data_IF_536718347291
#
_entry.id   IF_536718347291
#
_cell.length_a   1.000
_cell.length_b   1.000
_cell.length_c   1.000
_cell.angle_alpha   90.00
_cell.angle_beta   90.00
_cell.angle_gamma   90.00
#
_symmetry.space_group_name_H-M   'P 1'
#
loop_
_entity.id
_entity.type
_entity.pdbx_description
1 polymer ?
#
# COMPACT_ATOMS: atom_id res chain seq x y z
N UNK A 1 44.79 -31.17 25.05
CA UNK A 1 44.04 -31.93 24.52
C UNK A 1 42.29 -31.37 24.88
N UNK A 2 42.08 -30.38 25.65
CA UNK A 2 40.67 -30.26 26.25
C UNK A 2 39.93 -28.76 25.60
N UNK A 3 41.40 -27.86 25.46
CA UNK A 3 40.76 -26.77 25.02
C UNK A 3 39.94 -26.60 23.46
N UNK A 4 40.31 -27.74 22.66
CA UNK A 4 39.92 -27.08 21.18
C UNK A 4 38.26 -28.00 20.89
N UNK A 5 38.39 -28.70 21.88
CA UNK A 5 36.62 -29.29 22.16
C UNK A 5 35.90 -28.36 22.55
N UNK A 6 36.23 -27.30 23.49
CA UNK A 6 35.11 -26.57 23.57
C UNK A 6 35.07 -24.97 22.85
N UNK A 7 36.26 -24.91 21.87
CA UNK A 7 35.80 -23.91 20.80
C UNK A 7 34.96 -24.43 20.05
N UNK A 8 34.88 -26.04 19.59
CA UNK A 8 33.97 -26.31 18.27
C UNK A 8 32.55 -26.25 18.63
N UNK A 9 32.41 -27.00 20.04
CA UNK A 9 31.60 -26.55 20.96
C UNK A 9 30.69 -25.55 20.79
N UNK A 10 31.27 -24.87 21.14
CA UNK A 10 30.83 -22.89 21.21
C UNK A 10 30.18 -22.30 20.17
N UNK A 11 31.28 -23.01 18.72
CA UNK A 11 30.83 -22.44 17.40
C UNK A 11 29.34 -23.25 16.84
N UNK A 12 28.92 -24.49 17.28
CA UNK A 12 27.95 -25.22 17.08
C UNK A 12 26.88 -24.63 17.67
N UNK A 13 26.63 -24.51 19.08
CA UNK A 13 26.14 -23.26 19.31
C UNK A 13 25.39 -22.19 18.82
N UNK A 14 26.10 -21.24 18.63
CA UNK A 14 26.03 -20.05 17.54
C UNK A 14 24.99 -20.61 16.45
N UNK A 15 24.80 -21.61 15.67
CA UNK A 15 24.09 -21.52 14.46
C UNK A 15 22.98 -22.40 14.46
N UNK A 16 22.42 -22.27 15.90
CA UNK A 16 21.21 -22.93 16.21
C UNK A 16 20.11 -21.57 16.34
N UNK A 17 21.01 -20.73 16.45
CA UNK A 17 20.56 -19.34 17.07
C UNK A 17 19.43 -18.44 15.55
N UNK A 18 19.69 -18.62 14.18
CA UNK A 18 19.71 -17.95 13.34
C UNK A 18 18.39 -18.53 12.19
N UNK A 19 17.66 -19.28 12.97
CA UNK A 19 16.25 -19.81 12.02
C UNK A 19 15.17 -18.71 12.86
N UNK A 20 14.93 -17.52 12.79
CA UNK A 20 13.44 -16.81 12.93
C UNK A 20 13.55 -15.69 12.26
N UNK A 21 13.99 -15.45 11.17
CA UNK A 21 13.84 -14.54 9.77
C UNK A 21 12.19 -14.79 8.84
N UNK A 22 10.82 -14.86 9.50
CA UNK A 22 9.56 -15.50 8.95
C UNK A 22 9.93 -14.31 7.93
N UNK A 23 9.65 -14.51 6.67
CA UNK A 23 10.07 -13.45 5.87
C UNK A 23 8.19 -13.06 5.80
N UNK A 24 7.89 -12.48 6.32
CA UNK A 24 6.28 -12.06 6.52
C UNK A 24 5.65 -11.40 4.92
N UNK A 25 5.78 -12.17 3.91
CA UNK A 25 5.28 -11.42 2.65
C UNK A 25 3.69 -10.47 3.26
N UNK A 26 4.03 -9.06 2.83
CA UNK A 26 2.55 -8.36 2.94
C UNK A 26 1.77 -8.07 1.99
N UNK A 27 2.31 -9.05 0.80
CA UNK A 27 1.37 -9.05 -0.25
C UNK A 27 0.25 -10.49 -0.01
N UNK A 28 0.33 -10.97 1.00
CA UNK A 28 -0.73 -12.38 1.27
C UNK A 28 -2.11 -12.51 1.92
N UNK A 29 -1.41 -10.88 2.98
CA UNK A 29 -2.17 -10.18 3.76
C UNK A 29 -3.11 -9.14 3.45
N UNK A 30 -2.88 -8.23 2.19
CA UNK A 30 -3.08 -7.40 1.57
C UNK A 30 -4.11 -7.73 0.29
N UNK A 31 -5.45 -6.37 -0.06
CA UNK A 31 -5.72 -6.61 -1.43
C UNK A 31 -5.30 -5.59 -2.10
N UNK A 32 -5.73 -5.48 -3.57
CA UNK A 32 -4.85 -4.64 -4.75
C UNK A 32 -6.06 -4.18 -4.77
N UNK A 33 -6.06 -2.53 -5.08
CA UNK A 33 -7.23 -1.77 -5.99
C UNK A 33 -6.70 -1.02 -6.77
N UNK A 34 -7.02 -1.29 -8.30
CA UNK A 34 -6.69 -0.34 -9.43
C UNK A 34 -7.61 0.78 -9.10
N UNK A 35 -7.36 1.93 -9.40
CA UNK A 35 -8.18 2.99 -9.55
C UNK A 35 -7.80 4.07 -10.28
N UNK A 36 -8.46 4.85 -11.29
CA UNK A 36 -8.68 5.52 -12.20
C UNK A 36 -8.77 6.88 -12.09
N UNK A 37 -7.90 8.21 -11.83
CA UNK A 37 -8.71 9.68 -11.66
C UNK A 37 -8.33 10.11 -12.69
N UNK A 38 -8.75 11.42 -12.63
CA UNK A 38 -8.46 12.64 -13.60
C UNK A 38 -8.11 13.73 -12.55
N UNK A 39 -7.11 14.16 -12.58
CA UNK A 39 -6.32 15.27 -11.98
C UNK A 39 -5.69 16.58 -12.83
N UNK A 40 -6.16 17.84 -12.54
CA UNK A 40 -6.11 19.17 -13.16
C UNK A 40 -4.90 19.89 -12.34
N UNK A 41 -3.87 19.95 -12.84
CA UNK A 41 -2.60 20.91 -12.15
C UNK A 41 -2.60 22.35 -13.10
N UNK A 42 -2.68 23.30 -12.25
CA UNK A 42 -2.34 24.41 -12.68
C UNK A 42 -0.65 24.88 -12.32
N UNK A 43 -0.58 26.05 -12.48
CA UNK A 43 1.14 26.62 -12.98
C UNK A 43 1.52 26.59 -11.15
N UNK A 44 1.15 26.34 -10.00
CA UNK A 44 1.82 26.32 -8.75
C UNK A 44 1.95 25.31 -8.02
N UNK A 45 1.33 24.08 -8.90
CA UNK A 45 0.75 22.66 -7.95
C UNK A 45 -0.32 22.65 -7.91
N UNK A 46 -0.79 23.98 -7.56
CA UNK A 46 -2.46 23.80 -7.26
C UNK A 46 -3.46 22.72 -8.17
N UNK A 47 -4.09 22.06 -7.36
CA UNK A 47 -5.06 20.99 -7.80
C UNK A 47 -6.76 22.18 -8.13
N UNK A 48 -7.14 22.60 -9.54
CA UNK A 48 -8.07 22.61 -10.00
C UNK A 48 -9.28 21.91 -9.89
N UNK A 49 -9.23 20.61 -9.73
CA UNK A 49 -10.14 19.89 -9.83
C UNK A 49 -9.56 18.19 -10.01
N UNK A 50 -10.32 17.56 -8.68
CA UNK A 50 -10.04 15.96 -9.14
C UNK A 50 -11.02 15.26 -8.92
N UNK A 51 -10.72 14.24 -10.06
CA UNK A 51 -12.50 12.93 -10.05
C UNK A 51 -12.02 11.77 -10.30
N UNK A 52 -12.64 10.77 -9.09
CA UNK A 52 -12.19 9.22 -9.40
C UNK A 52 -13.07 9.36 -10.39
N UNK A 53 -12.91 8.31 -11.55
CA UNK A 53 -13.34 7.77 -12.61
C UNK A 53 -14.02 6.30 -12.52
N UNK A 54 -13.08 5.37 -11.89
CA UNK A 54 -13.16 4.04 -12.07
C UNK A 54 -11.96 3.07 -10.72
N UNK A 55 -12.85 2.80 -9.82
CA UNK A 55 -12.16 2.08 -8.76
C UNK A 55 -12.80 0.49 -9.07
N UNK A 56 -11.79 -0.47 -9.78
CA UNK A 56 -12.34 -2.01 -9.68
C UNK A 56 -12.39 -2.82 -8.48
N UNK A 57 -13.57 -2.81 -7.84
CA UNK A 57 -13.96 -3.72 -6.67
C UNK A 57 -15.66 -4.06 -6.97
N UNK A 58 -15.85 -4.85 -7.56
CA UNK A 58 -16.88 -4.90 -8.18
C UNK A 58 -18.19 -6.17 -6.88
N UNK A 59 -16.91 -6.43 -5.84
CA UNK A 59 -17.72 -7.06 -4.61
C UNK A 59 -17.52 -6.23 -3.36
N UNK A 60 -17.17 -4.42 -3.35
CA UNK A 60 -17.03 -4.01 -2.30
C UNK A 60 -18.49 -3.18 -1.71
N UNK A 61 -18.97 -3.00 -0.69
CA UNK A 61 -20.26 -2.60 0.00
C UNK A 61 -19.65 -0.81 -0.35
N UNK A 62 -21.01 -0.16 -0.41
CA UNK A 62 -20.87 1.58 -0.42
C UNK A 62 -19.95 2.40 1.04
N UNK A 63 -19.76 1.48 1.87
CA UNK A 63 -19.07 2.40 2.74
C UNK A 63 -17.26 1.68 2.42
N UNK A 64 -16.81 0.25 1.81
CA UNK A 64 -16.03 0.19 1.10
C UNK A 64 -15.35 0.75 0.36
N UNK A 65 -16.36 1.63 -0.95
CA UNK A 65 -16.11 2.55 -1.82
C UNK A 65 -16.23 3.69 -1.79
N UNK A 66 -16.30 3.89 -0.59
CA UNK A 66 -16.22 5.52 0.11
C UNK A 66 -15.06 6.01 0.43
N UNK A 67 -14.56 4.67 0.88
CA UNK A 67 -12.47 4.63 1.90
C UNK A 67 -12.25 4.47 0.85
N UNK A 68 -12.58 3.19 -0.50
CA UNK A 68 -11.11 3.70 -1.53
C UNK A 68 -11.54 5.12 -2.41
N UNK A 69 -12.64 5.32 -2.36
CA UNK A 69 -12.43 6.92 -3.30
C UNK A 69 -11.77 7.83 -2.44
N UNK A 70 -12.06 7.93 -1.13
CA UNK A 70 -11.37 8.93 -0.51
C UNK A 70 -9.34 8.49 -0.06
N UNK A 71 -9.20 7.50 -0.39
CA UNK A 71 -7.70 7.17 -0.67
C UNK A 71 -7.20 7.34 -2.18
N UNK A 72 -8.37 7.19 -3.30
CA UNK A 72 -7.93 7.66 -4.97
C UNK A 72 -7.53 9.09 -4.58
N UNK A 73 -8.89 10.08 -3.96
CA UNK A 73 -8.33 11.27 -4.28
C UNK A 73 -7.00 11.41 -3.15
N UNK A 74 -6.83 11.16 -1.48
CA UNK A 74 -5.53 11.43 -1.47
C UNK A 74 -4.21 11.17 -1.77
N UNK A 75 -4.30 9.76 -2.70
CA UNK A 75 -3.33 9.29 -3.48
C UNK A 75 -2.58 10.31 -4.44
N UNK A 76 -4.40 10.53 -5.68
CA UNK A 76 -4.16 11.52 -6.38
C UNK A 76 -3.33 12.81 -6.22
N UNK A 77 -4.01 13.27 -4.90
CA UNK A 77 -3.13 14.50 -4.32
C UNK A 77 -1.63 14.79 -4.03
N UNK A 78 -1.20 13.36 -3.74
CA UNK A 78 0.16 13.36 -3.92
C UNK A 78 0.94 13.42 -5.35
N UNK A 79 0.24 12.96 -6.06
CA UNK A 79 1.06 12.57 -6.91
C UNK A 79 1.08 13.73 -7.96
N UNK A 80 0.77 14.83 -8.07
CA UNK A 80 0.61 16.34 -8.13
C UNK A 80 2.61 16.87 -7.86
N UNK A 81 3.37 16.29 -7.07
CA UNK A 81 4.40 16.27 -6.76
C UNK A 81 5.09 15.39 -7.37
N UNK A 82 4.97 14.29 -7.95
CA UNK A 82 6.18 13.77 -8.96
C UNK A 82 6.17 14.16 -10.44
N UNK A 83 7.47 14.38 -10.15
CA UNK A 83 8.16 14.73 -11.34
C UNK A 83 7.29 14.51 -12.76
N UNK A 84 7.01 13.13 -12.97
CA UNK A 84 5.64 12.38 -14.33
C UNK A 84 4.72 13.58 -14.59
N UNK A 85 3.62 13.92 -13.53
CA UNK A 85 3.02 14.90 -13.13
C UNK A 85 3.11 16.31 -13.07
N UNK A 86 4.25 16.59 -12.57
CA UNK A 86 4.38 18.08 -12.12
C UNK A 86 4.21 19.27 -12.89
N UNK A 87 3.79 18.92 -13.98
CA UNK A 87 3.39 19.46 -15.75
C UNK A 87 2.16 20.18 -15.65
N UNK A 88 1.83 21.72 -15.76
CA UNK A 88 0.28 22.17 -15.83
C UNK A 88 -0.18 21.19 -16.64
N UNK A 89 -2.08 21.12 -16.54
CA UNK A 89 -2.44 20.45 -17.58
C UNK A 89 -3.53 19.32 -16.77
N UNK A 90 -4.17 18.52 -17.51
CA UNK A 90 -5.32 17.24 -17.22
C UNK A 90 -4.08 16.27 -16.92
N UNK A 91 -3.84 15.36 -16.06
CA UNK A 91 -3.55 14.21 -15.97
C UNK A 91 -4.20 13.12 -15.90
N UNK A 92 -4.12 11.80 -16.18
CA UNK A 92 -4.97 10.62 -16.22
C UNK A 92 -3.85 9.41 -15.36
N UNK A 93 -4.35 9.56 -13.64
CA UNK A 93 -3.64 8.60 -12.71
C UNK A 93 -4.25 7.01 -12.76
N UNK A 94 -3.22 6.20 -13.18
CA UNK A 94 -3.99 4.59 -12.95
C UNK A 94 -2.94 4.49 -11.36
N UNK A 95 -3.83 4.87 -10.31
CA UNK A 95 -3.18 4.34 -9.37
C UNK A 95 -3.24 2.45 -8.55
N UNK A 96 -2.85 2.54 -7.38
CA UNK A 96 -2.38 0.95 -7.25
C UNK A 96 -2.61 1.21 -5.47
N UNK A 97 -3.31 1.13 -5.05
CA UNK A 97 -3.39 1.33 -3.46
C UNK A 97 -3.55 -0.52 -3.19
N UNK A 98 -2.77 -0.67 -1.94
CA UNK A 98 -2.96 -2.22 -1.10
C UNK A 98 -3.97 -1.63 0.44
N UNK A 99 -4.93 -2.72 0.77
CA UNK A 99 -5.21 -2.35 1.99
C UNK A 99 -5.02 -3.69 2.84
N UNK A 100 -4.83 -4.00 3.84
CA UNK A 100 -4.93 -5.12 4.31
C UNK A 100 -6.28 -5.69 4.40
N UNK A 101 -6.53 -7.14 4.24
CA UNK A 101 -7.59 -7.63 4.11
C UNK A 101 -8.48 -7.70 5.13
N UNK A 102 -7.94 -7.91 6.53
CA UNK A 102 -8.84 -7.99 7.80
C UNK A 102 -9.28 -6.73 7.93
N UNK A 103 -8.31 -5.53 7.99
CA UNK A 103 -8.81 -4.27 7.91
C UNK A 103 -10.18 -3.73 6.96
N UNK A 104 -9.52 -4.36 5.73
CA UNK A 104 -10.87 -3.63 4.64
C UNK A 104 -12.08 -4.12 4.55
N UNK A 105 -12.16 -5.79 5.27
CA UNK A 105 -13.43 -6.57 5.29
C UNK A 105 -14.11 -5.87 6.86
N UNK A 106 -13.04 -5.39 7.79
CA UNK A 106 -14.15 -5.02 9.19
C UNK A 106 -14.70 -3.28 8.58
N UNK A 107 -14.27 -2.65 7.62
CA UNK A 107 -14.82 -1.87 6.91
C UNK A 107 -16.70 -1.96 7.09
N UNK A 108 -16.98 -3.63 6.72
CA UNK A 108 -18.32 -3.29 6.42
C UNK A 108 -18.96 -3.73 7.82
N UNK A 109 -18.07 -4.16 8.61
CA UNK A 109 -19.12 -4.62 9.92
C UNK A 109 -18.95 -3.77 11.07
N UNK A 110 -18.60 -2.10 10.74
CA UNK A 110 -18.61 -1.30 12.01
C UNK A 110 -20.38 -0.64 11.28
N UNK A 111 -20.79 -1.28 11.13
CA UNK A 111 -22.50 -0.85 11.28
C UNK A 111 -23.31 -1.29 12.73
N UNK A 112 -22.64 -0.73 14.20
CA UNK A 112 -22.96 -0.84 15.22
C UNK A 112 -22.75 0.73 15.82
#
# INVERSE_FOLDING_TARGET
MKTNFFVIAGMLFFSAFAKAQTHYDYRQDSLQFKMYTRLYIGEKLEVDSLTVKKIFCDFCSEKQMDVLQQEAMRQSMLERYNPKYRKPGEHRLALVVRFSKKDFKNLNEQNE
#
